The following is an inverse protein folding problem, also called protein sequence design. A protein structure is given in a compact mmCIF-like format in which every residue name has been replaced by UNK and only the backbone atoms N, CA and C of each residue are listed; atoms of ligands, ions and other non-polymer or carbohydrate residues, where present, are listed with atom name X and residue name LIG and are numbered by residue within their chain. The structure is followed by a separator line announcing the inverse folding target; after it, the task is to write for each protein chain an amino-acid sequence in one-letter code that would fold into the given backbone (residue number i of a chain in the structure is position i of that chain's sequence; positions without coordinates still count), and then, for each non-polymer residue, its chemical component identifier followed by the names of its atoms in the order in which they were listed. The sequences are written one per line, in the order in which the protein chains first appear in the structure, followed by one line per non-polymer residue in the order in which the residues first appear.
data_IF_809123991662
#
_entry.id   IF_809123991662
#
_cell.length_a   1.000
_cell.length_b   1.000
_cell.length_c   1.000
_cell.angle_alpha   90.00
_cell.angle_beta   90.00
_cell.angle_gamma   90.00
#
_symmetry.space_group_name_H-M   'P 1'
#
loop_
_entity.id
_entity.type
_entity.pdbx_description
1 polymer ?
#
# COMPACT_ATOMS: atom_id res chain seq x y z
N UNK A 1 -31.23 -0.93 2.53
CA UNK A 1 -30.07 -0.92 3.21
C UNK A 1 -28.71 -0.25 2.99
N UNK A 2 -28.10 0.96 2.81
CA UNK A 2 -26.93 1.51 1.87
C UNK A 2 -26.14 1.36 2.73
N UNK A 3 -25.68 0.99 3.41
CA UNK A 3 -24.75 0.10 4.24
C UNK A 3 -24.52 -1.60 3.79
N UNK A 4 -25.34 -2.24 3.59
CA UNK A 4 -24.68 -3.14 2.29
C UNK A 4 -24.82 -3.01 1.27
N UNK A 5 -25.10 -2.55 0.55
CA UNK A 5 -24.13 -1.82 -0.64
C UNK A 5 -22.64 -1.47 -0.73
N UNK A 6 -22.40 -0.88 0.53
CA UNK A 6 -20.98 -0.36 0.77
C UNK A 6 -20.03 -0.96 0.74
N UNK A 7 -20.71 -2.18 1.62
CA UNK A 7 -19.85 -3.13 2.13
C UNK A 7 -19.51 -4.38 1.11
N UNK A 8 -20.23 -4.64 0.01
CA UNK A 8 -20.35 -5.34 -0.94
C UNK A 8 -19.35 -4.91 -1.94
N UNK A 9 -19.78 -3.19 -1.98
CA UNK A 9 -18.59 -2.41 -3.01
C UNK A 9 -17.02 -2.56 -2.89
N UNK A 10 -17.33 -2.14 -1.23
CA UNK A 10 -15.59 -2.17 -0.59
C UNK A 10 -15.24 -3.28 -1.18
N UNK A 11 -15.68 -4.81 -0.88
CA UNK A 11 -15.10 -6.45 -0.81
C UNK A 11 -14.96 -6.09 -2.69
N UNK A 12 -15.88 -5.91 -3.64
CA UNK A 12 -15.95 -5.88 -4.86
C UNK A 12 -14.43 -5.54 -5.45
N UNK A 13 -14.32 -4.43 -5.09
CA UNK A 13 -13.48 -3.18 -5.17
C UNK A 13 -11.78 -3.60 -4.87
N UNK A 14 -11.91 -3.79 -3.39
CA UNK A 14 -10.87 -3.99 -2.58
C UNK A 14 -10.18 -5.36 -3.20
N UNK A 15 -10.73 -6.73 -3.35
CA UNK A 15 -10.18 -7.93 -3.73
C UNK A 15 -9.19 -7.84 -4.92
N UNK A 16 -10.13 -7.33 -5.89
CA UNK A 16 -9.23 -7.27 -7.58
C UNK A 16 -8.14 -6.38 -7.68
N UNK A 17 -8.52 -5.67 -6.58
CA UNK A 17 -7.57 -4.33 -6.49
C UNK A 17 -6.26 -4.98 -5.72
N UNK A 18 -6.09 -5.26 -4.75
CA UNK A 18 -4.94 -6.31 -4.28
C UNK A 18 -4.50 -7.34 -5.17
N UNK A 19 -5.14 -8.13 -5.78
CA UNK A 19 -4.98 -9.10 -6.54
C UNK A 19 -4.06 -8.71 -7.67
N UNK A 20 -4.03 -6.84 -8.32
CA UNK A 20 -3.42 -6.53 -9.24
C UNK A 20 -2.46 -6.35 -8.77
N UNK A 21 -2.54 -5.31 -7.54
CA UNK A 21 -0.82 -4.78 -6.56
C UNK A 21 0.10 -6.14 -6.52
N UNK A 22 -0.59 -7.26 -6.12
CA UNK A 22 0.03 -8.26 -6.16
C UNK A 22 0.69 -8.57 -7.43
N UNK A 23 -0.04 -9.20 -8.34
CA UNK A 23 0.15 -9.34 -9.41
C UNK A 23 1.72 -9.20 -10.01
N UNK A 24 1.44 -7.42 -10.50
CA UNK A 24 2.59 -6.31 -10.83
C UNK A 24 3.53 -6.39 -9.62
N UNK A 25 3.27 -6.84 -8.50
CA UNK A 25 4.54 -6.80 -7.34
C UNK A 25 5.18 -8.00 -7.37
N UNK A 26 4.54 -9.07 -8.11
CA UNK A 26 5.65 -10.44 -8.54
C UNK A 26 6.14 -10.38 -9.84
N UNK A 27 6.01 -9.67 -10.76
CA UNK A 27 5.76 -9.33 -12.17
C UNK A 27 7.43 -9.56 -12.41
N UNK A 28 7.85 -10.01 -13.68
CA UNK A 28 9.23 -10.76 -13.64
C UNK A 28 10.16 -9.47 -14.15
N UNK A 29 9.17 -8.61 -14.63
CA UNK A 29 9.76 -7.53 -15.03
C UNK A 29 10.62 -6.65 -13.84
N UNK A 30 11.60 -6.20 -13.77
CA UNK A 30 12.07 -5.54 -12.68
C UNK A 30 11.87 -4.30 -12.17
N UNK A 31 11.67 -3.47 -12.94
CA UNK A 31 10.95 -2.18 -13.39
C UNK A 31 9.80 -2.13 -12.93
N UNK A 32 8.73 -2.87 -13.28
CA UNK A 32 7.68 -2.68 -13.08
C UNK A 32 7.28 -3.26 -11.84
N UNK A 33 7.80 -4.36 -10.97
CA UNK A 33 7.96 -4.88 -9.66
C UNK A 33 8.84 -3.92 -8.50
N UNK A 34 9.33 -3.12 -8.98
CA UNK A 34 10.35 -2.52 -7.72
C UNK A 34 8.63 -0.98 -8.02
N UNK A 35 8.73 -0.34 -8.96
CA UNK A 35 7.48 0.70 -9.24
C UNK A 35 6.30 0.80 -8.64
N UNK A 36 5.81 -0.99 -8.83
CA UNK A 36 4.93 -1.39 -7.90
C UNK A 36 4.64 -1.48 -6.81
N UNK A 37 5.82 -2.35 -5.94
CA UNK A 37 6.11 -1.60 -4.80
C UNK A 37 5.96 -0.96 -4.14
N UNK A 38 7.20 0.20 -4.63
CA UNK A 38 7.07 1.85 -4.08
C UNK A 38 5.68 2.17 -4.17
N UNK A 39 4.82 2.23 -5.20
CA UNK A 39 3.23 2.87 -5.37
C UNK A 39 2.33 2.26 -4.38
N UNK A 40 2.65 1.12 -4.07
CA UNK A 40 2.07 0.28 -3.23
C UNK A 40 1.85 0.69 -1.53
N UNK A 41 3.56 0.84 -1.64
CA UNK A 41 3.85 1.41 -0.01
C UNK A 41 3.44 2.83 0.21
N UNK A 42 3.54 3.62 -0.59
CA UNK A 42 3.24 5.00 -0.50
C UNK A 42 1.56 5.20 -0.18
N UNK A 43 0.99 4.39 -0.92
CA UNK A 43 -0.31 4.10 -0.63
C UNK A 43 -0.84 3.53 0.72
N UNK A 44 -0.06 2.89 1.27
CA UNK A 44 -0.64 1.74 2.87
C UNK A 44 0.00 3.45 3.62
N UNK A 45 0.65 4.35 3.71
CA UNK A 45 0.97 5.00 4.29
C UNK A 45 -0.25 6.46 4.07
N UNK A 46 -0.25 6.47 2.59
CA UNK A 46 -1.57 7.49 3.07
C UNK A 46 -2.96 6.95 3.46
N UNK A 47 -3.28 5.86 3.18
CA UNK A 47 -4.12 4.92 3.66
C UNK A 47 -4.24 5.16 5.54
N UNK A 48 -3.14 4.44 5.85
CA UNK A 48 -3.13 4.46 7.50
C UNK A 48 -3.41 6.32 8.23
N UNK A 49 -2.65 7.21 6.88
CA UNK A 49 -3.29 8.45 7.74
C UNK A 49 -4.33 9.23 7.47
N UNK A 50 -5.42 8.61 6.36
CA UNK A 50 -7.04 8.55 5.79
C UNK A 50 -7.61 8.49 7.04
N UNK A 51 -6.98 6.95 7.61
CA UNK A 51 -8.04 6.38 8.51
C UNK A 51 -7.94 7.28 9.88
N UNK A 52 -6.53 7.51 10.21
CA UNK A 52 -6.33 8.64 11.41
C UNK A 52 -7.28 9.53 10.92
N UNK A 53 -7.23 10.69 10.12
CA UNK A 53 -7.88 11.77 9.97
C UNK A 53 -9.75 11.06 9.81
N UNK A 54 -9.96 10.45 9.81
CA UNK A 54 -11.52 9.79 9.68
C UNK A 54 -11.47 9.23 10.92
N UNK A 55 -11.34 9.11 12.08
CA UNK A 55 -11.28 8.01 12.74
C UNK A 55 -12.69 8.66 13.73
N UNK A 56 -12.37 10.20 14.05
CA UNK A 56 -13.94 10.80 14.43
C UNK A 56 -14.86 11.04 13.42
N UNK A 57 -15.19 10.63 12.42
CA UNK A 57 -16.14 10.67 11.52
C UNK A 57 -17.32 9.74 12.44
N UNK A 58 -18.23 10.25 12.12
CA UNK A 58 -19.33 9.89 12.68
C UNK A 58 -19.64 8.11 11.45
N UNK A 59 -19.01 8.01 10.21
CA UNK A 59 -19.67 6.67 9.51
C UNK A 59 -17.98 6.12 9.54
N UNK A 60 -17.55 6.57 10.72
CA UNK A 60 -16.21 5.62 10.52
C UNK A 60 -16.37 3.97 11.49
N UNK A 61 -16.24 3.14 10.88
CA UNK A 61 -16.61 2.07 11.74
C UNK A 61 -15.31 1.04 11.67
N UNK A 62 -14.26 1.34 11.23
CA UNK A 62 -13.10 0.17 11.58
C UNK A 62 -12.25 0.72 13.14
N UNK A 63 -13.16 0.49 14.03
CA UNK A 63 -12.80 1.28 15.58
C UNK A 63 -12.20 -0.65 15.90
N UNK A 64 -12.41 -1.59 15.65
CA UNK A 64 -11.69 -2.41 16.05
C UNK A 64 -10.21 -2.59 16.70
N UNK A 65 -9.73 -3.01 17.53
CA UNK A 65 -8.18 -3.06 17.82
C UNK A 65 -7.97 -3.79 16.57
N UNK A 66 -8.04 -4.94 16.20
CA UNK A 66 -7.22 -5.79 15.15
C UNK A 66 -7.53 -5.25 14.07
N UNK A 67 -8.77 -4.14 13.45
CA UNK A 67 -8.21 -3.31 12.11
C UNK A 67 -7.76 -2.29 12.27
N UNK A 68 -7.79 -1.69 13.38
CA UNK A 68 -6.14 -0.33 13.82
C UNK A 68 -5.56 -1.05 13.50
N UNK A 69 -4.77 -2.03 14.40
CA UNK A 69 -3.83 -2.44 14.03
C UNK A 69 -2.97 -3.27 12.77
N UNK A 70 -4.08 -3.53 12.12
CA UNK A 70 -3.84 -4.26 10.44
C UNK A 70 -3.24 -2.88 9.65
N UNK A 71 -4.07 -1.69 10.11
CA UNK A 71 -4.09 -0.31 9.21
C UNK A 71 -2.70 0.51 9.39
N UNK A 72 -2.83 0.66 10.42
CA UNK A 72 -1.63 1.33 10.82
C UNK A 72 -0.33 0.76 10.90
N UNK A 73 -0.36 -0.63 11.34
CA UNK A 73 0.55 -1.68 10.62
C UNK A 73 1.30 -1.61 9.59
N UNK A 74 0.14 -2.22 8.45
CA UNK A 74 0.13 -1.48 7.19
C UNK A 74 0.70 -0.57 6.67
N UNK A 75 0.73 0.75 7.29
CA UNK A 75 1.47 1.50 7.29
C UNK A 75 2.41 2.15 7.82
N UNK A 76 3.00 1.61 8.77
CA UNK A 76 4.49 1.56 9.57
C UNK A 76 5.01 0.75 8.51
N UNK A 77 4.32 -0.50 8.04
CA UNK A 77 5.45 -1.65 7.28
C UNK A 77 5.94 -0.76 5.43
N UNK A 78 4.53 -0.14 4.76
CA UNK A 78 5.07 0.79 3.67
C UNK A 78 6.16 1.71 3.77
N UNK A 79 6.42 2.64 5.45
CA UNK A 79 7.39 3.72 5.73
C UNK A 79 8.75 2.59 5.56
N UNK A 80 8.27 1.44 6.30
CA UNK A 80 9.92 1.07 6.30
C UNK A 80 10.48 0.63 5.20
N UNK A 81 9.42 0.17 4.45
CA UNK A 81 9.85 -0.60 2.92
C UNK A 81 10.17 0.80 2.26
N UNK A 82 9.84 1.88 2.00
CA UNK A 82 10.42 2.78 1.50
C UNK A 82 11.61 3.23 2.17
N UNK A 83 12.01 3.05 3.23
CA UNK A 83 13.71 3.91 3.79
C UNK A 83 14.48 2.70 3.45
N UNK A 84 14.24 1.43 3.98
CA UNK A 84 15.34 0.30 3.46
C UNK A 84 15.32 0.42 1.49
N UNK A 85 14.28 0.36 1.11
CA UNK A 85 14.24 0.48 -0.10
C UNK A 85 15.45 1.82 -1.22
N UNK A 86 15.61 3.04 -0.39
CA UNK A 86 15.83 4.33 -0.78
C UNK A 86 17.01 4.49 0.21
N UNK A 87 17.24 3.68 1.28
CA UNK A 87 19.37 3.85 1.90
C UNK A 87 19.54 2.39 0.81
N UNK A 88 19.12 1.53 0.34
CA UNK A 88 19.56 0.56 -0.19
C UNK A 88 20.31 0.95 -2.09
N UNK A 89 19.27 1.61 -2.60
CA UNK A 89 19.63 2.29 -3.64
C UNK A 89 20.83 3.28 -3.62
N UNK A 90 20.58 4.09 -2.51
CA UNK A 90 21.87 5.04 -2.05
C UNK A 90 23.20 4.47 -2.19
N UNK A 91 22.91 3.35 -1.88
CA UNK A 91 24.71 2.39 -1.29
C UNK A 91 24.72 1.88 -2.58
N UNK A 92 24.30 1.75 -3.72
CA UNK A 92 24.42 0.72 -4.93
C UNK A 92 25.05 1.94 -6.16
N UNK A 93 26.13 2.57 -6.23
CA UNK A 93 26.20 3.39 -7.65
C UNK A 93 26.17 2.51 -8.81
N UNK A 94 25.90 1.40 -9.27
CA UNK A 94 25.41 0.74 -10.19
C UNK A 94 24.41 0.58 -10.97
N UNK A 95 23.79 1.47 -9.90
CA UNK A 95 22.20 1.70 -10.63
C UNK A 95 22.13 2.67 -11.65
N UNK A 96 23.09 3.71 -11.40
CA UNK A 96 23.43 4.42 -12.17
C UNK A 96 23.59 4.54 -13.94
N UNK A 97 24.40 3.31 -14.03
CA UNK A 97 25.19 3.08 -15.38
C UNK A 97 25.09 1.84 -15.90
N UNK A 98 23.29 1.29 -15.65
CA UNK A 98 22.40 0.63 -16.91
C UNK A 98 22.25 0.99 -17.72
N UNK A 99 22.70 0.32 -19.06
CA UNK A 99 21.95 0.83 -20.21
C UNK A 99 20.96 0.65 -20.52
N UNK A 100 19.95 1.38 -21.03
CA UNK A 100 18.30 1.96 -21.75
C UNK A 100 18.56 0.89 -22.88
N UNK A 101 18.16 -0.40 -22.11
CA UNK A 101 17.46 -1.87 -23.35
C UNK A 101 16.36 -1.33 -23.91
#
# INVERSE_FOLDING_TARGET
MPEQIAATSFIAIHVPFFAIIFWLGFNENTRVKEWSRIVFAIFLIVHAGLHKRLENHPLYTFNSPLSQGLIFGAGLFGLLFLIVTYISNNHNPDYDNRPQM
#
